data_IF_148293732509
#
_entry.id   IF_148293732509
#
_cell.length_a   1.000
_cell.length_b   1.000
_cell.length_c   1.000
_cell.angle_alpha   90.00
_cell.angle_beta   90.00
_cell.angle_gamma   90.00
#
_symmetry.space_group_name_H-M   'P 1'
#
loop_
_entity.id
_entity.type
_entity.pdbx_description
1 polymer ?
#
# COMPACT_ATOMS: atom_id res chain seq x y z
N UNK A 1 -12.52 -13.58 -8.91
CA UNK A 1 -12.94 -12.43 -9.01
C UNK A 1 -12.18 -10.76 -9.55
N UNK A 2 -12.37 -10.39 -10.42
CA UNK A 2 -11.79 -9.08 -10.84
C UNK A 2 -12.21 -7.92 -10.01
N UNK A 3 -11.37 -6.99 -9.87
CA UNK A 3 -11.45 -5.82 -9.08
C UNK A 3 -10.79 -4.56 -9.85
N UNK A 4 -11.28 -3.38 -9.28
CA UNK A 4 -10.63 -2.17 -9.94
C UNK A 4 -9.44 -1.69 -9.57
N UNK A 5 -8.85 -1.16 -10.14
CA UNK A 5 -7.47 -0.79 -9.07
C UNK A 5 -7.20 1.15 -9.29
N UNK A 6 -6.72 2.00 -8.57
CA UNK A 6 -6.77 3.19 -8.36
C UNK A 6 -4.61 3.40 -8.07
N UNK A 7 -3.78 3.76 -9.02
CA UNK A 7 -3.01 4.53 -9.03
C UNK A 7 -2.73 6.17 -8.89
N UNK A 8 -2.21 6.34 -6.96
CA UNK A 8 -2.75 7.81 -6.73
C UNK A 8 -1.46 8.56 -6.34
N UNK A 9 -1.52 9.05 -7.75
CA UNK A 9 0.32 9.84 -7.75
C UNK A 9 -0.05 11.49 -7.81
N UNK A 10 -1.03 12.08 -7.39
CA UNK A 10 -1.54 13.46 -7.23
C UNK A 10 -0.39 14.49 -6.48
N UNK A 11 -0.17 15.45 -7.00
CA UNK A 11 1.26 16.21 -6.34
C UNK A 11 0.16 17.81 -5.81
N UNK A 12 -1.00 17.26 -4.95
CA UNK A 12 -2.13 18.60 -4.47
C UNK A 12 -1.65 18.14 -3.02
N UNK A 13 -1.63 19.13 -2.36
CA UNK A 13 -1.67 19.14 -0.87
C UNK A 13 -0.36 18.99 -0.21
N UNK A 14 -0.06 18.30 0.89
CA UNK A 14 1.10 17.77 1.71
C UNK A 14 2.07 16.98 0.88
N UNK A 15 2.67 17.20 -0.24
CA UNK A 15 3.16 16.35 -1.14
C UNK A 15 4.82 17.22 -0.81
N UNK A 16 5.77 15.66 -0.92
CA UNK A 16 7.58 16.00 -0.65
C UNK A 16 7.67 15.97 -2.19
N UNK A 17 8.35 16.78 -3.15
CA UNK A 17 8.73 16.96 -4.27
C UNK A 17 10.33 16.77 -3.93
N UNK A 18 10.76 15.85 -4.30
CA UNK A 18 12.02 15.17 -4.57
C UNK A 18 12.67 15.85 -5.83
N UNK A 19 13.50 16.57 -5.78
CA UNK A 19 14.27 17.54 -7.07
C UNK A 19 13.52 18.71 -7.14
N UNK A 20 12.22 19.08 -6.58
CA UNK A 20 11.57 19.85 -6.94
C UNK A 20 10.49 19.31 -7.88
N UNK A 21 10.51 18.04 -8.07
CA UNK A 21 9.56 17.19 -8.81
C UNK A 21 8.42 16.12 -7.87
N UNK A 22 7.54 15.81 -8.61
CA UNK A 22 6.53 14.77 -8.29
C UNK A 22 6.99 13.19 -8.38
N UNK A 23 7.52 13.19 -7.22
CA UNK A 23 7.98 11.68 -7.39
C UNK A 23 8.21 10.75 -8.22
N UNK A 24 6.44 10.98 -8.58
CA UNK A 24 5.90 9.38 -9.52
C UNK A 24 6.24 9.84 -10.91
N UNK A 25 6.97 10.87 -11.09
CA UNK A 25 7.70 11.21 -12.40
C UNK A 25 8.82 11.17 -12.50
N UNK A 26 9.76 10.86 -11.68
CA UNK A 26 11.14 10.31 -11.94
C UNK A 26 11.30 9.15 -12.61
N UNK A 27 12.60 9.25 -13.40
CA UNK A 27 12.50 8.64 -14.26
C UNK A 27 13.56 7.08 -13.71
N UNK A 28 13.11 6.17 -13.77
CA UNK A 28 14.09 4.87 -13.18
C UNK A 28 14.42 3.67 -14.98
N UNK A 29 15.43 3.48 -15.26
CA UNK A 29 15.71 3.14 -16.72
C UNK A 29 14.71 3.57 -17.64
N UNK A 30 14.56 4.72 -18.03
CA UNK A 30 13.90 5.37 -18.82
C UNK A 30 12.39 5.15 -18.82
N UNK A 31 11.49 4.71 -17.67
CA UNK A 31 10.45 5.04 -17.04
C UNK A 31 10.40 5.81 -16.26
N UNK A 32 9.19 6.38 -16.00
CA UNK A 32 8.46 7.18 -14.75
C UNK A 32 8.22 6.31 -13.79
N UNK A 33 8.26 6.48 -12.60
CA UNK A 33 8.23 5.80 -11.19
C UNK A 33 7.06 4.65 -11.39
N UNK A 34 5.63 5.74 -11.64
CA UNK A 34 4.18 5.23 -11.63
C UNK A 34 3.89 4.02 -12.48
N UNK A 35 5.24 4.30 -13.78
CA UNK A 35 4.86 3.35 -15.08
C UNK A 35 5.18 1.44 -13.75
N UNK A 36 5.93 1.23 -12.80
CA UNK A 36 6.02 -0.02 -12.34
C UNK A 36 4.82 -0.42 -11.74
N UNK A 37 4.27 0.51 -11.06
CA UNK A 37 3.04 0.08 -10.37
C UNK A 37 2.10 -0.42 -11.53
N UNK A 38 2.23 0.32 -12.71
CA UNK A 38 0.65 0.46 -13.87
C UNK A 38 1.09 -0.97 -14.21
N UNK A 39 2.14 -1.06 -14.76
CA UNK A 39 2.76 -2.08 -15.70
C UNK A 39 2.48 -3.85 -14.43
N UNK A 40 2.78 -3.91 -13.11
CA UNK A 40 2.19 -5.03 -12.38
C UNK A 40 0.58 -4.64 -11.96
N UNK A 41 -0.14 -4.22 -12.29
CA UNK A 41 -1.31 -4.19 -12.22
C UNK A 41 -2.20 -4.50 -13.70
N UNK A 42 -1.40 -4.38 -15.01
CA UNK A 42 -1.57 -5.01 -16.36
C UNK A 42 -1.72 -5.92 -16.16
N UNK A 43 -0.48 -6.63 -15.61
CA UNK A 43 -0.32 -7.94 -15.50
C UNK A 43 -0.81 -8.79 -14.45
N UNK A 44 -1.59 -8.48 -13.71
CA UNK A 44 -2.56 -9.39 -12.43
C UNK A 44 -3.82 -9.87 -13.54
N UNK A 45 -4.42 -10.75 -13.43
CA UNK A 45 -5.24 -11.21 -13.61
C UNK A 45 -6.62 -10.66 -12.79
N UNK A 46 -6.32 -10.54 -11.64
CA UNK A 46 -7.10 -9.74 -10.85
C UNK A 46 -7.54 -8.36 -11.30
N UNK A 47 -7.07 -7.64 -11.99
CA UNK A 47 -7.35 -6.27 -11.98
C UNK A 47 -8.63 -6.71 -13.12
N UNK A 48 -9.35 -5.34 -13.52
CA UNK A 48 -10.28 -4.93 -14.13
C UNK A 48 -9.55 -3.52 -14.86
N UNK A 49 -9.92 -2.52 -14.11
CA UNK A 49 -9.76 -1.41 -15.01
C UNK A 49 -8.80 -0.40 -14.09
N UNK A 50 -7.95 0.22 -14.74
CA UNK A 50 -6.92 0.98 -13.89
C UNK A 50 -6.98 2.35 -14.13
N UNK A 51 -7.12 3.24 -12.78
CA UNK A 51 -7.55 4.59 -12.96
C UNK A 51 -6.04 4.79 -12.03
N UNK A 52 -5.50 6.31 -13.01
CA UNK A 52 -4.38 6.86 -12.70
C UNK A 52 -4.52 8.39 -12.21
N UNK A 53 -4.70 8.60 -11.00
CA UNK A 53 -5.44 10.10 -10.22
C UNK A 53 -3.82 10.66 -10.04
N UNK A 54 -3.80 12.32 -11.13
CA UNK A 54 -2.70 12.97 -10.73
C UNK A 54 -2.90 14.23 -11.79
N UNK A 55 -1.66 14.78 -12.45
CA UNK A 55 -2.17 15.56 -13.34
C UNK A 55 -2.43 14.90 -14.52
N UNK A 56 -3.50 14.91 -15.25
CA UNK A 56 -4.39 14.51 -16.41
C UNK A 56 -2.78 14.18 -17.29
N UNK A 57 -3.05 15.55 -17.52
CA UNK A 57 -2.32 15.95 -18.95
C UNK A 57 -1.16 15.39 -18.90
N UNK A 58 -0.48 15.46 -17.89
CA UNK A 58 0.76 14.78 -17.27
C UNK A 58 1.22 13.19 -17.95
N UNK A 59 0.04 12.82 -17.40
CA UNK A 59 -0.37 11.03 -16.91
C UNK A 59 -0.13 11.13 -18.33
N UNK A 60 -1.69 11.68 -19.55
CA UNK A 60 -1.43 11.40 -20.63
C UNK A 60 -0.25 11.43 -21.62
N UNK A 61 0.21 12.53 -21.44
CA UNK A 61 1.96 12.69 -21.97
C UNK A 61 2.34 11.55 -21.82
N UNK A 62 2.87 11.20 -20.67
CA UNK A 62 3.58 10.07 -19.76
C UNK A 62 3.13 8.38 -21.02
N UNK A 63 1.84 8.21 -20.54
CA UNK A 63 1.18 7.29 -21.65
C UNK A 63 1.90 7.12 -23.04
N UNK A 64 1.32 8.53 -23.71
CA UNK A 64 1.73 8.23 -25.28
C UNK A 64 2.89 7.99 -25.55
N UNK A 65 3.94 8.51 -24.23
CA UNK A 65 5.56 8.39 -24.84
C UNK A 65 6.16 7.05 -24.11
N UNK A 66 5.39 6.09 -23.39
CA UNK A 66 5.84 4.92 -23.12
C UNK A 66 4.71 3.74 -23.92
N UNK A 67 3.75 4.08 -24.47
CA UNK A 67 2.55 2.90 -25.41
C UNK A 67 3.10 1.55 -25.54
N UNK A 68 4.29 1.57 -26.27
CA UNK A 68 4.59 0.45 -26.24
C UNK A 68 5.16 -1.03 -25.35
N UNK A 69 4.84 0.55 -23.99
CA UNK A 69 5.38 -0.66 -22.83
C UNK A 69 4.33 -0.90 -22.04
N UNK A 70 3.50 -0.91 -22.75
CA UNK A 70 1.97 -1.40 -21.79
C UNK A 70 1.48 -2.40 -22.46
N UNK A 71 0.65 -3.38 -21.88
CA UNK A 71 0.01 -4.67 -22.24
C UNK A 71 -1.53 -4.19 -22.75
N UNK A 72 -2.24 -3.34 -22.19
CA UNK A 72 -3.57 -3.16 -22.27
C UNK A 72 -3.78 -1.66 -21.99
N UNK A 73 -2.94 -1.11 -22.66
CA UNK A 73 -3.18 0.74 -22.94
C UNK A 73 -4.70 1.03 -22.70
N UNK A 74 -5.86 0.43 -23.05
CA UNK A 74 -7.24 0.82 -23.30
C UNK A 74 -7.88 0.70 -21.58
N UNK A 75 -7.44 -0.06 -20.93
CA UNK A 75 -7.78 -0.45 -19.71
C UNK A 75 -7.24 0.45 -18.15
N UNK A 76 -6.25 1.69 -19.19
CA UNK A 76 -5.60 2.95 -18.44
C UNK A 76 -6.38 4.32 -18.10
N UNK A 77 -7.46 4.20 -17.22
CA UNK A 77 -7.80 5.92 -16.95
C UNK A 77 -7.27 7.10 -16.29
N UNK A 78 -6.88 7.98 -17.30
CA UNK A 78 -5.95 9.02 -16.56
C UNK A 78 -7.23 9.92 -15.49
N UNK A 79 -6.93 10.29 -14.60
CA UNK A 79 -8.16 11.31 -14.20
C UNK A 79 -7.20 12.37 -13.38
N UNK A 80 -7.78 13.75 -13.78
CA UNK A 80 -7.36 15.14 -13.32
C UNK A 80 -7.80 15.13 -11.82
N UNK A 81 -6.23 15.07 -11.01
CA UNK A 81 -6.69 14.97 -9.62
C UNK A 81 -7.30 16.01 -8.81
N UNK A 82 -7.98 15.82 -7.57
CA UNK A 82 -8.83 16.82 -6.67
C UNK A 82 -7.37 17.36 -5.76
N UNK A 83 -8.33 17.67 -4.42
CA UNK A 83 -7.41 18.38 -3.24
C UNK A 83 -6.15 17.53 -2.94
N UNK A 84 -6.56 16.59 -2.09
CA UNK A 84 -6.00 15.82 -1.65
C UNK A 84 -5.92 14.04 -2.17
N UNK A 85 -4.92 13.18 -1.26
CA UNK A 85 -4.97 11.52 -1.30
C UNK A 85 -6.64 10.77 -1.10
N UNK A 86 -7.29 11.87 -0.24
CA UNK A 86 -8.39 10.78 0.04
C UNK A 86 -9.87 11.42 -0.88
N UNK A 87 -9.54 12.64 -1.49
CA UNK A 87 -10.59 12.90 -2.78
C UNK A 87 -9.99 12.15 -3.97
N UNK A 88 -8.84 11.80 -4.46
CA UNK A 88 -8.68 11.23 -5.15
C UNK A 88 -9.11 9.84 -5.14
N UNK A 89 -9.07 9.19 -4.43
CA UNK A 89 -9.18 7.97 -3.96
C UNK A 89 -10.88 7.67 -4.56
N UNK A 90 -11.22 8.56 -3.61
CA UNK A 90 -12.70 8.64 -3.62
C UNK A 90 -13.66 9.12 -5.41
N UNK A 91 -12.60 10.13 -6.24
CA UNK A 91 -12.62 9.99 -7.86
C UNK A 91 -12.78 8.97 -8.70
N UNK A 92 -11.90 8.29 -8.03
CA UNK A 92 -11.50 6.98 -8.79
C UNK A 92 -12.59 6.30 -8.90
N UNK A 93 -13.10 6.00 -7.48
CA UNK A 93 -14.41 5.11 -7.11
C UNK A 93 -15.50 5.55 -7.81
N UNK A 94 -15.83 6.39 -7.54
CA UNK A 94 -17.20 7.43 -8.38
C UNK A 94 -16.87 7.19 -10.01
N UNK A 95 -16.13 7.30 -10.31
CA UNK A 95 -15.98 7.10 -11.56
C UNK A 95 -15.91 5.71 -12.18
N UNK A 96 -15.49 4.73 -11.24
CA UNK A 96 -15.98 3.37 -11.50
C UNK A 96 -17.06 2.86 -11.29
N UNK A 97 -17.95 3.67 -10.54
CA UNK A 97 -19.35 3.28 -10.36
C UNK A 97 -19.99 3.86 -11.04
N UNK A 98 -20.10 5.19 -11.69
CA UNK A 98 -20.70 5.78 -12.91
C UNK A 98 -20.32 4.53 -14.28
N UNK A 99 -19.33 4.42 -14.49
CA UNK A 99 -18.81 3.25 -15.83
C UNK A 99 -19.76 2.32 -15.55
N UNK A 100 -19.90 1.44 -14.43
CA UNK A 100 -20.47 0.05 -14.13
C UNK A 100 -22.24 0.43 -14.85
N UNK A 101 -22.51 1.65 -13.95
CA UNK A 101 -23.58 2.07 -14.46
C UNK A 101 -24.23 2.08 -15.65
N UNK A 102 -23.65 3.15 -16.33
CA UNK A 102 -23.85 3.06 -18.06
C UNK A 102 -23.37 2.15 -18.65
N UNK A 103 -22.81 0.72 -18.02
CA UNK A 103 -21.93 -0.23 -18.59
C UNK A 103 -23.66 -1.09 -19.86
N UNK A 104 -24.53 -0.73 -19.21
CA UNK A 104 -26.02 -1.58 -19.77
C UNK A 104 -26.00 -2.85 -18.97
N UNK A 105 -25.21 -3.24 -18.03
CA UNK A 105 -24.14 -4.80 -17.28
C UNK A 105 -25.97 -4.44 -16.33
N UNK A 106 -26.50 -5.43 -15.78
CA UNK A 106 -27.66 -5.44 -14.47
C UNK A 106 -26.30 -5.40 -12.97
N UNK A 107 -26.21 -4.18 -12.21
CA UNK A 107 -25.01 -4.36 -11.52
C UNK A 107 -26.36 -4.30 -10.14
N UNK A 108 -26.00 -6.04 -9.92
CA UNK A 108 -26.97 -7.12 -9.31
C UNK A 108 -26.47 -6.06 -7.69
N UNK A 109 -25.32 -5.43 -7.47
CA UNK A 109 -24.34 -5.29 -6.25
C UNK A 109 -25.01 -3.96 -5.52
N UNK A 110 -25.03 -4.18 -4.23
CA UNK A 110 -25.45 -2.94 -3.42
C UNK A 110 -23.87 -1.68 -4.08
N UNK A 111 -23.67 -0.56 -4.18
CA UNK A 111 -22.68 0.41 -4.47
C UNK A 111 -21.78 0.59 -3.08
N UNK A 112 -21.94 -0.12 -2.02
CA UNK A 112 -21.44 -0.19 -0.95
C UNK A 112 -20.75 -1.35 -0.58
N UNK A 113 -21.06 -2.26 -1.79
CA UNK A 113 -20.19 -3.55 -1.73
C UNK A 113 -19.08 -3.52 -2.64
N UNK A 114 -18.81 -2.36 -3.59
CA UNK A 114 -17.81 -2.19 -3.95
C UNK A 114 -16.75 -2.01 -3.88
N UNK A 115 -15.68 -2.80 -3.75
CA UNK A 115 -14.35 -2.78 -3.36
C UNK A 115 -13.24 -2.32 -4.83
N UNK A 116 -11.98 -1.11 -4.29
CA UNK A 116 -11.01 -0.65 -5.25
C UNK A 116 -9.84 -0.93 -4.60
N UNK A 117 -8.99 -1.62 -5.81
CA UNK A 117 -7.11 -1.36 -4.77
C UNK A 117 -6.98 -0.26 -5.12
N UNK A 118 -6.43 0.55 -4.02
CA UNK A 118 -5.36 1.53 -4.14
C UNK A 118 -4.04 1.11 -4.03
N UNK A 119 -2.97 2.01 -4.57
CA UNK A 119 -1.62 1.86 -4.32
C UNK A 119 -1.12 2.89 -4.60
N UNK A 120 0.48 3.13 -4.49
CA UNK A 120 0.92 5.04 -5.01
C UNK A 120 1.78 4.38 -6.32
N UNK A 121 2.09 5.35 -7.37
CA UNK A 121 3.39 5.52 -8.23
C UNK A 121 4.43 5.25 -8.09
N UNK A 122 5.22 5.04 -6.68
CA UNK A 122 6.42 5.27 -6.60
C UNK A 122 6.82 3.81 -5.72
N UNK A 123 6.66 3.05 -5.58
CA UNK A 123 6.86 1.80 -5.21
C UNK A 123 7.45 0.81 -6.44
N UNK A 124 8.63 0.83 -7.22
CA UNK A 124 9.20 0.35 -8.86
C UNK A 124 9.08 -1.27 -8.78
N UNK A 125 9.47 -1.54 -7.56
CA UNK A 125 9.40 -3.29 -7.10
C UNK A 125 8.41 -4.11 -6.83
N UNK A 126 7.02 -3.31 -7.01
CA UNK A 126 5.83 -4.22 -6.98
C UNK A 126 5.87 -5.13 -7.96
N UNK A 127 5.56 -6.38 -7.99
CA UNK A 127 4.85 -7.44 -8.89
C UNK A 127 3.85 -7.90 -9.01
N UNK A 128 3.42 -7.88 -10.08
CA UNK A 128 1.98 -8.66 -10.29
C UNK A 128 1.58 -9.77 -9.50
N UNK A 129 2.72 -10.85 -8.91
CA UNK A 129 2.77 -11.61 -7.79
C UNK A 129 2.49 -11.62 -6.89
N UNK A 130 2.78 -10.38 -6.34
CA UNK A 130 2.52 -9.76 -5.35
C UNK A 130 1.13 -8.98 -5.33
N UNK A 131 0.55 -8.25 -6.07
CA UNK A 131 -0.89 -7.95 -6.33
C UNK A 131 -1.58 -9.25 -5.96
N UNK A 132 -1.45 -10.00 -7.10
CA UNK A 132 -1.84 -11.82 -6.83
C UNK A 132 -2.04 -12.32 -5.03
N UNK A 133 -0.91 -12.21 -4.60
CA UNK A 133 -1.01 -13.34 -3.55
C UNK A 133 -1.56 -12.30 -2.67
N UNK A 134 -1.73 -10.39 -2.40
CA UNK A 134 -2.66 -9.78 -1.51
C UNK A 134 -3.89 -9.97 -1.95
N UNK A 135 -4.63 -10.48 -2.77
CA UNK A 135 -6.04 -10.31 -3.59
C UNK A 135 -6.41 -11.49 -3.52
N UNK A 136 -5.74 -12.71 -3.46
CA UNK A 136 -6.05 -14.41 -3.32
C UNK A 136 -6.44 -14.33 -1.48
N UNK A 137 -5.59 -13.32 -0.67
CA UNK A 137 -5.66 -13.48 0.57
C UNK A 137 -7.37 -12.60 1.14
N UNK A 138 -7.52 -11.47 -0.04
CA UNK A 138 -8.65 -10.90 0.33
C UNK A 138 -10.13 -11.74 0.35
N UNK A 139 -11.02 -11.54 1.55
CA UNK A 139 -11.92 -12.65 1.60
C UNK A 139 -13.23 -11.35 1.37
N UNK A 140 -13.73 -10.83 0.55
CA UNK A 140 -14.50 -9.41 0.24
C UNK A 140 -16.19 -9.74 0.81
N UNK A 141 -16.66 -10.89 1.11
CA UNK A 141 -17.49 -11.55 1.53
C UNK A 141 -17.08 -10.63 3.47
N UNK A 142 -16.33 -11.12 3.79
CA UNK A 142 -15.90 -10.87 5.15
C UNK A 142 -15.54 -9.73 5.77
N UNK A 143 -14.86 -9.25 4.79
CA UNK A 143 -13.85 -8.18 5.06
C UNK A 143 -13.80 -6.58 3.93
N UNK A 144 -14.25 -5.21 4.84
CA UNK A 144 -14.37 -3.96 3.85
C UNK A 144 -13.42 -3.56 3.75
N UNK A 145 -12.54 -3.85 4.30
CA UNK A 145 -10.86 -2.98 4.54
C UNK A 145 -9.38 -4.00 4.45
N UNK A 146 -8.77 -4.47 3.41
CA UNK A 146 -7.55 -5.20 3.69
C UNK A 146 -6.98 -4.38 3.64
N UNK A 147 -5.70 -4.51 4.47
CA UNK A 147 -4.11 -3.67 4.89
C UNK A 147 -2.87 -5.04 4.65
N UNK A 148 -2.50 -4.40 3.43
CA UNK A 148 -1.36 -5.22 2.88
C UNK A 148 0.01 -4.86 4.17
N UNK A 149 1.02 -6.21 4.64
CA UNK A 149 1.83 -6.05 5.39
C UNK A 149 2.91 -6.29 4.66
N UNK A 150 4.52 -6.36 5.16
CA UNK A 150 5.54 -7.12 5.14
C UNK A 150 6.35 -7.60 6.39
N UNK A 151 6.97 -8.26 6.34
CA UNK A 151 7.63 -8.90 7.48
C UNK A 151 9.42 -8.10 7.66
N UNK A 152 9.89 -8.04 8.64
CA UNK A 152 11.06 -7.16 8.64
C UNK A 152 12.08 -8.21 8.21
N UNK A 153 11.78 -9.43 7.68
CA UNK A 153 12.65 -10.87 7.32
C UNK A 153 12.51 -10.52 6.12
N UNK A 154 11.36 -10.34 5.44
CA UNK A 154 11.42 -10.25 3.80
C UNK A 154 12.05 -9.50 3.62
N UNK A 155 12.16 -7.81 4.40
CA UNK A 155 12.68 -6.55 4.17
C UNK A 155 14.42 -6.45 3.88
N UNK A 156 15.10 -7.37 5.05
CA UNK A 156 16.37 -7.89 5.25
C UNK A 156 16.87 -7.24 4.09
N UNK A 157 16.77 -8.23 3.05
CA UNK A 157 17.74 -8.22 2.03
C UNK A 157 18.14 -7.15 0.83
N UNK A 158 17.38 -5.82 1.47
CA UNK A 158 16.83 -4.47 1.06
C UNK A 158 17.54 -3.60 1.65
N UNK A 159 18.21 -3.94 3.16
CA UNK A 159 18.83 -2.87 3.98
C UNK A 159 20.14 -2.75 3.36
N UNK A 160 20.86 -1.37 3.93
CA UNK A 160 22.31 -0.76 3.37
C UNK A 160 22.97 -2.17 4.35
N UNK A 161 24.34 -2.08 3.87
CA UNK A 161 25.34 -2.73 4.62
C UNK A 161 26.22 -1.85 3.96
N UNK A 162 27.77 -2.42 4.77
CA UNK A 162 29.02 -1.27 4.62
C UNK A 162 29.27 -1.25 3.49
N UNK A 163 28.66 -2.02 2.39
CA UNK A 163 29.55 -2.14 1.41
C UNK A 163 28.36 -1.60 -0.13
N UNK A 164 26.89 -1.64 0.30
CA UNK A 164 25.67 -1.60 -0.01
C UNK A 164 24.83 -0.51 -0.01
N UNK A 165 24.52 0.52 -0.92
CA UNK A 165 23.59 1.10 -0.19
C UNK A 165 21.82 0.30 -0.67
N UNK A 166 21.16 0.75 0.72
CA UNK A 166 19.85 0.03 0.45
C UNK A 166 19.06 0.80 1.74
N UNK A 167 17.59 0.82 1.37
CA UNK A 167 16.25 1.03 2.59
C UNK A 167 16.33 0.57 3.18
N UNK A 168 16.29 0.93 4.68
CA UNK A 168 16.04 0.80 5.85
C UNK A 168 14.24 1.30 6.73
N UNK A 169 13.33 0.72 6.82
CA UNK A 169 11.98 1.06 6.92
C UNK A 169 11.75 1.01 8.20
N UNK A 170 10.43 1.75 9.06
CA UNK A 170 10.00 1.92 10.27
C UNK A 170 9.32 0.54 10.35
N UNK A 171 9.60 0.19 11.50
CA UNK A 171 8.60 -1.15 12.12
C UNK A 171 7.63 -0.91 12.89
N UNK A 172 6.50 -1.78 12.46
CA UNK A 172 5.36 -1.85 14.00
C UNK A 172 6.03 -2.99 14.40
N UNK A 173 6.43 -2.95 15.98
CA UNK A 173 6.47 -3.97 16.89
C UNK A 173 5.17 -4.52 17.08
N UNK A 174 5.30 -6.22 16.97
CA UNK A 174 3.94 -6.95 17.61
C UNK A 174 4.68 -8.17 18.23
N UNK A 175 3.68 -8.50 18.70
CA UNK A 175 4.29 -9.91 19.55
C UNK A 175 4.45 -11.10 18.77
N UNK A 176 3.95 -11.37 17.65
CA UNK A 176 4.61 -12.23 16.23
C UNK A 176 5.60 -11.85 15.37
N UNK A 177 5.53 -10.48 14.60
CA UNK A 177 6.84 -10.08 14.11
C UNK A 177 6.99 -8.80 14.19
N UNK A 178 7.56 -8.29 13.55
CA UNK A 178 8.04 -6.93 13.17
C UNK A 178 7.24 -6.76 11.37
N UNK A 179 6.88 -5.45 11.46
CA UNK A 179 5.62 -5.22 10.25
C UNK A 179 6.15 -4.17 9.47
N UNK A 180 6.33 -3.97 8.47
CA UNK A 180 5.98 -2.60 7.70
C UNK A 180 4.41 -2.50 6.94
N UNK A 181 4.11 -1.53 6.96
CA UNK A 181 2.41 -1.34 6.46
C UNK A 181 3.23 -1.43 4.81
N UNK A 182 2.86 -2.00 3.95
CA UNK A 182 3.08 -2.28 2.07
C UNK A 182 2.29 -1.23 1.93
N UNK A 183 2.30 -0.82 0.60
CA UNK A 183 1.59 0.79 0.53
C UNK A 183 -0.10 -0.47 -0.56
N UNK A 184 -0.74 -1.78 -0.31
CA UNK A 184 -1.47 -1.78 -0.97
C UNK A 184 -2.84 -1.77 -0.45
N UNK A 185 -4.06 -1.31 -0.40
CA UNK A 185 -5.11 -1.28 0.06
C UNK A 185 -6.25 -1.53 -0.96
N UNK A 186 -6.97 -2.75 -0.09
CA UNK A 186 -8.37 -3.31 -0.84
C UNK A 186 -9.59 -2.86 -0.20
N UNK A 187 -10.19 -1.55 -0.39
CA UNK A 187 -11.92 -0.91 0.67
C UNK A 187 -12.72 -1.13 -0.13
N UNK A 188 -13.71 -1.69 0.57
CA UNK A 188 -15.15 -0.54 0.25
C UNK A 188 -15.36 0.57 0.61
N UNK A 189 -15.01 1.50 -0.01
CA UNK A 189 -15.61 3.21 0.23
C UNK A 189 -16.35 3.47 1.05
N UNK A 190 -17.19 3.11 0.97
CA UNK A 190 -18.91 3.17 1.56
C UNK A 190 -19.15 2.18 2.45
N UNK A 191 -18.64 1.33 3.14
CA UNK A 191 -18.43 0.82 4.40
C UNK A 191 -18.25 1.27 5.40
N UNK A 192 -17.10 2.67 5.42
CA UNK A 192 -16.21 2.69 6.16
C UNK A 192 -17.18 4.14 7.05
N UNK A 193 -17.91 3.80 7.56
CA UNK A 193 -18.58 4.71 8.92
C UNK A 193 -17.77 6.16 9.08
N UNK A 194 -16.83 5.71 9.47
CA UNK A 194 -15.59 7.08 10.24
C UNK A 194 -15.00 7.37 9.17
N UNK A 195 -14.99 7.37 8.15
CA UNK A 195 -14.14 7.62 6.72
C UNK A 195 -13.21 9.05 6.62
N UNK A 196 -14.12 10.06 7.57
CA UNK A 196 -13.26 11.53 7.58
C UNK A 196 -12.02 11.21 8.41
N UNK A 197 -11.72 10.52 9.50
CA UNK A 197 -10.55 10.64 9.71
C UNK A 197 -9.38 9.93 8.95
N UNK A 198 -9.73 9.52 7.60
CA UNK A 198 -8.69 8.83 6.54
C UNK A 198 -7.74 10.18 6.39
N UNK A 199 -8.06 11.26 6.01
CA UNK A 199 -7.11 12.54 5.85
C UNK A 199 -6.50 12.78 6.65
N UNK A 200 -7.18 12.67 7.79
CA UNK A 200 -6.40 13.39 9.45
C UNK A 200 -5.34 12.36 9.43
N UNK A 201 -5.44 11.11 9.41
CA UNK A 201 -4.64 9.90 9.70
C UNK A 201 -3.38 10.24 8.53
N UNK A 202 -3.69 9.95 7.45
CA UNK A 202 -2.40 10.52 6.17
C UNK A 202 -1.97 11.47 6.27
N UNK A 203 -2.19 12.90 6.75
CA UNK A 203 -1.62 14.06 7.21
C UNK A 203 -0.72 13.81 8.31
N UNK A 204 -1.09 12.93 9.31
CA UNK A 204 -0.41 13.12 10.44
C UNK A 204 1.31 11.52 9.81
N UNK A 205 1.14 11.03 9.26
CA UNK A 205 2.29 10.37 8.37
C UNK A 205 3.62 10.53 8.02
N UNK A 206 3.66 12.06 7.96
CA UNK A 206 4.89 12.11 7.41
C UNK A 206 5.17 13.51 8.14
N UNK A 207 4.41 14.35 8.67
CA UNK A 207 4.86 15.59 9.68
C UNK A 207 5.58 15.41 10.84
N UNK A 208 6.80 15.20 11.20
CA UNK A 208 7.44 15.20 12.08
C UNK A 208 7.33 16.62 13.44
N UNK A 209 6.69 15.24 14.40
CA UNK A 209 6.36 16.66 16.01
C UNK A 209 5.58 15.61 16.86
N UNK A 210 5.76 15.72 17.66
CA UNK A 210 5.01 15.27 18.78
C UNK A 210 4.11 15.40 19.26
N UNK A 211 3.59 16.79 18.29
CA UNK A 211 1.92 17.91 18.38
C UNK A 211 1.40 16.86 17.53
N UNK A 212 1.96 15.83 16.44
CA UNK A 212 1.11 14.94 15.30
C UNK A 212 0.62 13.52 16.39
N UNK A 213 1.81 12.93 17.38
CA UNK A 213 1.43 12.00 18.19
C UNK A 213 0.11 12.41 19.29
N UNK A 214 0.41 13.62 19.92
CA UNK A 214 -0.85 14.22 20.14
C UNK A 214 -2.03 14.66 19.66
N UNK A 215 -1.98 15.25 18.49
CA UNK A 215 -3.45 15.40 17.38
C UNK A 215 -3.80 13.99 16.96
N UNK A 216 -3.06 12.81 16.94
CA UNK A 216 -3.54 11.47 16.76
C UNK A 216 -4.14 10.65 17.90
N UNK A 217 -3.77 10.85 19.32
CA UNK A 217 -4.18 10.37 20.93
C UNK A 217 -5.66 11.24 20.87
N UNK A 218 -5.29 11.96 20.53
CA UNK A 218 -6.69 13.26 20.54
C UNK A 218 -7.98 12.75 19.91
N UNK A 219 -7.35 12.30 18.23
CA UNK A 219 -8.40 11.71 17.40
C UNK A 219 -9.22 10.38 17.48
N UNK A 220 -7.92 9.78 18.59
CA UNK A 220 -8.32 8.27 18.81
C UNK A 220 -9.47 8.59 19.90
N UNK A 221 -8.99 9.19 20.92
CA UNK A 221 -9.86 9.52 22.35
C UNK A 221 -11.14 10.37 22.06
N UNK A 222 -11.36 11.18 20.70
CA UNK A 222 -12.52 11.53 20.17
C UNK A 222 -13.79 10.93 19.47
N UNK A 223 -12.91 9.97 19.14
CA UNK A 223 -13.54 8.57 18.03
C UNK A 223 -14.02 7.55 18.99
N UNK A 224 -13.94 7.93 20.52
CA UNK A 224 -14.44 7.00 21.44
C UNK A 224 -13.93 5.84 21.53
N UNK A 225 -12.94 5.23 20.84
CA UNK A 225 -11.89 4.34 21.32
C UNK A 225 -11.51 3.89 22.33
N UNK A 226 -12.42 2.92 22.42
CA UNK A 226 -11.68 2.21 24.52
C UNK A 226 -10.40 2.37 24.68
N UNK A 227 -10.20 2.58 26.28
CA UNK A 227 -8.72 2.97 26.53
C UNK A 227 -7.70 2.11 26.55
N UNK A 228 -8.16 0.42 25.75
CA UNK A 228 -7.42 -0.38 25.15
C UNK A 228 -6.67 0.40 24.17
N UNK A 229 -7.14 0.85 22.86
CA UNK A 229 -6.88 1.65 22.13
C UNK A 229 -5.94 2.81 22.15
N UNK A 230 -5.96 3.33 23.31
CA UNK A 230 -5.08 4.39 24.00
C UNK A 230 -3.82 3.64 23.96
N UNK A 231 -4.01 2.86 24.78
CA UNK A 231 -2.77 2.16 25.55
C UNK A 231 -2.07 1.11 24.44
N UNK A 232 -2.52 0.62 23.45
CA UNK A 232 -1.88 0.12 22.53
C UNK A 232 -1.16 1.20 21.54
N UNK A 233 -1.63 2.50 21.17
CA UNK A 233 -1.28 3.27 20.37
C UNK A 233 -0.11 4.34 21.60
N UNK A 234 0.19 4.34 22.40
CA UNK A 234 1.17 4.70 23.62
C UNK A 234 2.23 3.50 23.10
N UNK A 235 2.02 2.35 23.28
CA UNK A 235 3.05 1.48 23.26
C UNK A 235 3.47 1.41 21.80
N UNK A 236 2.97 1.27 21.42
CA UNK A 236 3.23 1.05 19.15
C UNK A 236 4.73 2.60 19.22
N UNK A 237 3.96 3.52 19.79
CA UNK A 237 4.99 5.06 19.76
C UNK A 237 6.11 4.47 20.56
N UNK A 238 5.91 3.76 21.79
CA UNK A 238 7.11 3.72 22.77
C UNK A 238 8.10 2.44 21.96
N UNK A 239 7.63 1.53 21.00
CA UNK A 239 8.37 1.03 21.13
C UNK A 239 8.61 1.14 19.14
N UNK A 240 8.53 2.02 18.74
CA UNK A 240 9.08 2.93 17.35
C UNK A 240 10.28 3.91 18.43
N UNK A 241 10.35 5.08 19.16
CA UNK A 241 11.04 5.40 19.95
C UNK A 241 12.07 4.62 20.34
N UNK A 242 12.01 3.35 20.82
CA UNK A 242 12.99 2.65 21.39
C UNK A 242 14.07 2.40 20.24
N UNK A 243 13.25 2.05 19.51
CA UNK A 243 13.80 1.72 17.72
C UNK A 243 14.87 2.62 17.03
N UNK A 244 14.02 3.99 17.40
CA UNK A 244 14.88 5.59 16.50
C UNK A 244 15.98 5.42 17.07
N UNK A 245 16.09 5.56 18.60
CA UNK A 245 17.17 5.72 19.58
C UNK A 245 17.97 4.88 19.04
N UNK A 246 17.92 3.44 18.24
CA UNK A 246 19.08 2.32 18.72
C UNK A 246 18.57 1.28 19.63
N UNK A 247 17.84 1.77 20.54
CA UNK A 247 17.89 0.69 21.97
C UNK A 247 16.72 -0.55 21.41
N UNK A 248 16.92 -1.14 20.18
CA UNK A 248 15.70 -2.07 19.49
C UNK A 248 15.99 -3.32 20.75
N UNK A 249 16.82 -3.44 21.07
CA UNK A 249 17.30 -4.57 22.28
C UNK A 249 15.95 -4.66 23.32
N UNK A 250 15.51 -3.21 23.74
CA UNK A 250 14.34 -3.27 24.86
C UNK A 250 13.19 -3.19 24.29
N UNK A 251 12.95 -3.76 23.22
CA UNK A 251 11.62 -3.13 22.56
C UNK A 251 10.66 -4.85 23.00
N UNK A 252 11.61 -6.18 23.22
CA UNK A 252 11.33 -7.07 23.16
C UNK A 252 9.93 -7.32 24.09
N UNK A 253 10.24 -6.81 25.79
CA UNK A 253 9.36 -6.70 26.37
C UNK A 253 7.92 -6.33 26.13
N UNK A 254 7.90 -5.00 25.44
CA UNK A 254 6.75 -4.64 24.99
C UNK A 254 6.13 -4.83 23.95
N UNK A 255 6.77 -5.21 22.71
CA UNK A 255 5.90 -5.78 21.69
C UNK A 255 5.09 -7.01 21.78
N UNK A 256 5.67 -8.02 22.90
CA UNK A 256 4.65 -9.07 23.70
C UNK A 256 3.79 -8.47 24.34
N UNK A 257 3.37 -7.48 24.24
CA UNK A 257 2.26 -7.01 24.66
C UNK A 257 1.16 -6.76 23.58
N UNK A 258 1.67 -6.68 22.39
CA UNK A 258 1.16 -5.96 20.91
C UNK A 258 0.68 -7.18 20.18
N UNK A 259 -0.86 -7.53 20.29
CA UNK A 259 -1.25 -8.74 18.90
C UNK A 259 -1.54 -7.99 17.87
N UNK A 260 -0.94 -8.89 16.94
CA UNK A 260 -2.17 -8.26 15.31
C UNK A 260 -3.49 -8.52 15.73
N UNK A 261 -4.54 -9.25 15.91
CA UNK A 261 -5.24 -9.50 16.06
C UNK A 261 -6.11 -8.18 17.11
N UNK A 262 -5.35 -7.60 18.12
CA UNK A 262 -5.54 -6.88 19.02
C UNK A 262 -5.91 -5.36 18.32
N UNK A 263 -5.13 -5.31 17.27
CA UNK A 263 -4.54 -4.13 16.24
C UNK A 263 -6.00 -3.63 15.30
N UNK A 264 -5.71 -5.10 14.85
CA UNK A 264 -7.19 -5.23 13.67
C UNK A 264 -8.71 -5.07 14.39
N UNK A 265 -9.21 -5.14 15.55
CA UNK A 265 -9.83 -5.02 16.18
C UNK A 265 -9.89 -3.53 16.99
N UNK A 266 -8.89 -2.72 17.01
CA UNK A 266 -9.01 -1.50 17.59
C UNK A 266 -9.18 -0.67 16.20
N UNK A 267 -8.21 -1.08 15.04
CA UNK A 267 -9.11 -0.07 13.64
C UNK A 267 -10.08 -0.67 13.40
N UNK A 268 -11.07 -1.67 13.64
CA UNK A 268 -12.23 -1.94 12.87
C UNK A 268 -13.22 -0.80 13.81
N UNK A 269 -12.90 -0.81 15.62
CA UNK A 269 -13.52 -0.09 15.69
C UNK A 269 -13.43 1.31 15.93
N UNK A 270 -11.93 2.25 15.56
CA UNK A 270 -11.64 3.27 14.80
C UNK A 270 -12.23 4.01 13.42
N UNK A 271 -12.84 2.97 12.59
CA UNK A 271 -13.15 3.21 11.30
C UNK A 271 -14.78 2.91 11.44
N UNK A 272 -15.43 2.20 12.17
CA UNK A 272 -16.18 1.30 12.21
C UNK A 272 -16.67 0.60 11.18
N UNK A 273 -15.90 -0.61 10.24
CA UNK A 273 -15.37 -1.42 9.17
C UNK A 273 -15.12 -2.69 9.70
N UNK A 274 -15.13 -3.63 8.73
CA UNK A 274 -14.45 -4.75 9.12
C UNK A 274 -13.12 -4.83 8.40
N UNK A 275 -11.99 -4.96 9.27
CA UNK A 275 -10.49 -4.94 8.98
C UNK A 275 -9.81 -5.85 9.25
N UNK A 276 -8.78 -6.00 8.16
CA UNK A 276 -8.12 -7.20 8.34
C UNK A 276 -6.72 -6.76 7.53
N UNK A 277 -5.19 -7.38 8.52
CA UNK A 277 -3.96 -6.86 7.59
C UNK A 277 -3.77 -8.23 6.85
N UNK A 278 -3.37 -7.96 5.70
CA UNK A 278 -2.70 -9.33 4.69
C UNK A 278 -1.50 -9.20 4.79
N UNK A 279 -0.67 -10.36 5.34
CA UNK A 279 0.83 -10.14 5.10
C UNK A 279 1.06 -11.06 3.75
N UNK A 280 1.80 -10.30 3.29
CA UNK A 280 2.46 -10.96 1.85
C UNK A 280 4.14 -11.15 2.09
N UNK A 281 4.61 -12.34 1.43
CA UNK A 281 5.32 -12.82 1.24
C UNK A 281 6.32 -12.38 -0.11
N UNK A 282 6.48 -11.14 -0.60
CA UNK A 282 6.67 -10.69 -1.90
C UNK A 282 6.59 -9.36 -1.75
N UNK A 283 7.71 -8.66 -1.37
CA UNK A 283 7.60 -7.38 -0.71
C UNK A 283 8.32 -5.79 -1.32
N UNK A 284 7.85 -6.12 -2.45
CA UNK A 284 7.84 -5.11 -3.41
C UNK A 284 7.01 -3.80 -3.61
N UNK A 285 6.15 -4.04 -2.99
CA UNK A 285 5.17 -2.78 -2.57
C UNK A 285 5.06 -2.20 -0.91
N UNK A 286 6.12 -2.48 -0.29
CA UNK A 286 6.66 -1.95 0.83
C UNK A 286 8.00 -1.10 0.63
N UNK A 287 8.19 -1.23 -0.34
CA UNK A 287 9.58 0.08 -0.31
C UNK A 287 9.14 0.65 -1.53
N UNK A 288 8.92 2.24 -0.95
CA UNK A 288 8.57 3.55 -1.54
C UNK A 288 9.91 4.22 -1.32
N UNK A 289 9.98 5.06 -2.86
CA UNK A 289 10.63 6.22 -3.16
C UNK A 289 10.52 7.59 -2.39
N UNK A 290 10.78 7.12 -1.07
CA UNK A 290 10.43 8.66 -0.36
C UNK A 290 11.35 9.80 -0.15
N UNK A 291 12.88 9.62 -0.37
CA UNK A 291 13.55 10.76 -0.68
C UNK A 291 14.75 10.55 -1.72
N UNK A 292 15.69 11.54 -2.10
CA UNK A 292 16.67 11.46 -2.86
C UNK A 292 17.43 10.23 -2.77
N UNK A 293 17.76 10.74 -1.14
CA UNK A 293 18.44 8.74 -0.89
C UNK A 293 17.93 7.98 -1.21
N UNK A 294 16.85 7.31 -1.57
CA UNK A 294 16.20 6.27 -1.43
C UNK A 294 16.01 6.10 -3.16
N UNK A 295 15.75 7.36 -3.73
CA UNK A 295 15.64 7.18 -5.13
C UNK A 295 17.52 7.05 -5.86
N UNK A 296 18.58 7.34 -5.60
CA UNK A 296 19.74 7.02 -5.84
C UNK A 296 19.86 5.96 -5.55
N UNK A 297 19.47 5.47 -4.39
CA UNK A 297 19.64 3.75 -3.91
C UNK A 297 18.69 2.77 -4.83
N UNK A 298 17.49 3.28 -4.98
CA UNK A 298 16.72 2.63 -5.97
C UNK A 298 17.40 2.60 -7.96
N UNK A 299 17.80 3.51 -8.28
CA UNK A 299 18.62 3.57 -9.44
C UNK A 299 19.46 2.52 -9.38
N UNK A 300 20.38 2.94 -8.37
CA UNK A 300 21.30 1.57 -8.45
C UNK A 300 21.20 -0.04 -7.89
N UNK A 301 20.04 0.02 -6.96
CA UNK A 301 19.90 -1.50 -6.91
C UNK A 301 18.72 -2.31 -7.75
N UNK A 302 18.09 -1.59 -8.11
CA UNK A 302 16.84 -1.74 -9.01
C UNK A 302 16.63 -3.43 -9.95
N UNK A 303 18.02 -3.57 -10.54
CA UNK A 303 18.07 -4.67 -11.59
C UNK A 303 18.26 -5.59 -10.26
N UNK A 304 19.07 -5.23 -9.44
CA UNK A 304 19.40 -6.40 -8.43
C UNK A 304 18.45 -7.33 -7.84
N UNK A 305 17.65 -5.91 -7.01
CA UNK A 305 16.32 -6.28 -6.24
C UNK A 305 15.24 -7.38 -7.26
N UNK A 306 14.77 -6.79 -8.20
CA UNK A 306 14.12 -7.19 -9.52
C UNK A 306 14.53 -8.86 -9.45
N UNK A 307 15.14 -9.15 -9.61
CA UNK A 307 16.27 -9.81 -9.82
C UNK A 307 16.30 -11.38 -8.50
N UNK A 308 15.65 -10.45 -7.48
CA UNK A 308 16.06 -11.05 -5.99
C UNK A 308 14.20 -11.16 -5.80
N UNK A 309 13.26 -10.88 -6.03
CA UNK A 309 12.08 -10.93 -6.38
C UNK A 309 11.47 -12.10 -7.37
N UNK A 310 11.81 -12.13 -8.24
CA UNK A 310 11.60 -13.05 -9.33
C UNK A 310 12.17 -14.03 -8.63
N UNK A 311 13.37 -14.41 -8.32
CA UNK A 311 14.04 -15.72 -7.47
C UNK A 311 12.68 -16.12 -6.47
N UNK A 312 12.61 -15.03 -5.66
CA UNK A 312 11.44 -15.28 -4.05
C UNK A 312 10.07 -15.86 -4.60
N UNK A 313 9.84 -15.18 -5.61
CA UNK A 313 8.52 -16.14 -6.66
C UNK A 313 8.53 -16.83 -7.02
N UNK A 314 9.77 -17.35 -7.81
CA UNK A 314 9.89 -18.98 -8.41
C UNK A 314 10.32 -19.59 -7.04
N UNK A 315 10.56 -19.67 -6.24
CA UNK A 315 10.98 -20.57 -5.11
C UNK A 315 9.43 -21.06 -4.35
N UNK A 316 8.37 -19.69 -4.27
CA UNK A 316 7.62 -19.36 -4.10
C UNK A 316 6.62 -20.45 -4.40
N UNK A 317 6.58 -20.33 -5.65
CA UNK A 317 5.54 -21.06 -6.95
C UNK A 317 5.99 -22.93 -6.36
N UNK A 318 7.60 -22.98 -6.91
CA UNK A 318 7.81 -24.41 -6.39
C UNK A 318 7.43 -24.98 -5.37
N UNK A 319 7.34 -24.40 -4.29
CA UNK A 319 6.97 -24.44 -2.75
C UNK A 319 5.11 -25.26 -2.89
N UNK A 320 4.82 -24.57 -3.54
CA UNK A 320 3.40 -24.94 -3.73
C UNK A 320 3.07 -26.16 -4.82
N UNK A 321 4.00 -26.29 -5.78
CA UNK A 321 3.81 -27.59 -6.80
C UNK A 321 3.50 -29.05 -5.95
N UNK A 322 4.52 -29.59 -4.76
CA UNK A 322 4.89 -31.31 -4.47
C UNK A 322 3.17 -31.00 -3.67
N UNK A 323 2.05 -30.45 -3.30
CA UNK A 323 1.48 -30.77 -2.47
C UNK A 323 0.01 -31.11 -3.50
N UNK A 324 -0.08 -30.68 -4.47
CA UNK A 324 -0.86 -30.82 -5.56
C UNK A 324 -1.19 -32.15 -6.56
N UNK A 325 -0.16 -32.94 -6.09
CA UNK A 325 0.34 -33.96 -6.77
C UNK A 325 -0.03 -35.44 -5.91
N UNK A 326 -0.36 -34.67 -4.43
CA UNK A 326 -1.21 -36.36 -3.42
C UNK A 326 -2.29 -36.52 -3.13
N UNK A 327 -2.84 -35.41 -3.83
CA UNK A 327 -4.55 -35.70 -3.26
C UNK A 327 -5.18 -36.21 -4.78
N UNK A 328 -4.61 -36.65 -5.74
CA UNK A 328 -4.90 -37.78 -6.85
C UNK A 328 -4.60 -38.92 -6.82
N UNK A 329 -3.97 -39.71 -5.63
CA UNK A 329 -3.56 -41.08 -5.61
C UNK A 329 -5.06 -42.03 -4.74
#
# INVERSE_FOLDING_TARGET
MKVDAAILIGDRGKIRPIRGENKNFLELNGLPLFFYSLKALEESPYVNRIFVVGDKKRIEKAIAQHYLSLLSPERVIPLEQRRNLYENAFLAFETALEMERKGGGVYHGKAEEKAMLYLPGDIPLITSQEINEFLEQCDLDSIDYSLGMSTEDGLKPFYPTRYKRGIKMAYFHAKEKKYRQNNLHLVKPLKIKNRHYIQQLYDYRYQKQFLNFLKLLLAIYRAHVQWKGIYYFLLLHWNLLLSRLGLERLTPPFRKLIKVDEVEKIVTNFLDCRFKIVETKVIGAALDVDNEKDYETMKVRFRYWRKYQDKLINRLKNSIAPLRLKEKE
#
